data_IF_458870405635
#
_entry.id   IF_458870405635
#
_cell.length_a   1.000
_cell.length_b   1.000
_cell.length_c   1.000
_cell.angle_alpha   90.00
_cell.angle_beta   90.00
_cell.angle_gamma   90.00
#
_symmetry.space_group_name_H-M   'P 1'
#
loop_
_entity.id
_entity.type
_entity.pdbx_description
1 polymer ?
#
# COMPACT_ATOMS: atom_id res chain seq x y z
N UNK A 1 7.74 -10.57 -15.20
CA UNK A 1 6.02 -10.24 -15.30
C UNK A 1 5.92 -9.71 -13.92
N UNK A 2 5.67 -8.90 -13.17
CA UNK A 2 5.36 -9.29 -11.59
C UNK A 2 3.58 -9.54 -11.28
N UNK A 3 3.99 -10.51 -10.39
CA UNK A 3 2.01 -10.35 -9.92
C UNK A 3 1.86 -9.96 -8.78
N UNK A 4 0.67 -9.05 -9.07
CA UNK A 4 0.59 -8.27 -7.68
C UNK A 4 -0.83 -9.16 -7.01
N UNK A 5 -0.59 -9.45 -5.91
CA UNK A 5 -1.58 -10.11 -4.99
C UNK A 5 -2.09 -8.96 -4.31
N UNK A 6 -3.68 -9.32 -4.00
CA UNK A 6 -4.63 -8.44 -2.72
C UNK A 6 -4.26 -8.44 -1.24
N UNK A 7 -3.58 -7.95 -0.82
CA UNK A 7 -3.58 -7.70 0.74
C UNK A 7 -4.52 -7.70 1.88
N UNK A 8 -6.46 -8.02 0.89
CA UNK A 8 -7.50 -7.79 1.52
C UNK A 8 -7.63 -9.03 2.42
N UNK A 9 -7.81 -9.05 3.88
CA UNK A 9 -8.55 -9.97 3.87
C UNK A 9 -9.20 -11.59 3.68
N UNK A 10 -8.80 -12.46 3.37
CA UNK A 10 -9.79 -13.47 2.91
C UNK A 10 -9.85 -13.11 1.03
N UNK A 11 -8.93 -12.39 0.21
CA UNK A 11 -8.78 -11.93 -1.21
C UNK A 11 -8.04 -12.60 -2.09
N UNK A 12 -8.30 -13.64 -2.66
CA UNK A 12 -7.11 -14.11 -3.14
C UNK A 12 -6.58 -13.62 -4.90
N UNK A 13 -7.19 -12.74 -5.22
CA UNK A 13 -6.94 -12.26 -6.27
C UNK A 13 -5.61 -11.66 -6.63
N UNK A 14 -4.83 -11.93 -7.73
CA UNK A 14 -4.23 -11.56 -8.04
C UNK A 14 -3.89 -10.89 -9.91
N UNK A 15 -2.97 -10.37 -9.95
CA UNK A 15 -2.90 -10.10 -11.48
C UNK A 15 -1.60 -9.67 -11.96
N UNK A 16 -1.27 -9.75 -13.08
CA UNK A 16 0.51 -9.00 -13.63
C UNK A 16 -0.16 -7.28 -14.04
N UNK A 17 -1.29 -7.10 -14.21
CA UNK A 17 -1.72 -6.22 -14.76
C UNK A 17 -2.42 -4.92 -13.83
N UNK A 18 -1.12 -3.93 -13.88
CA UNK A 18 -1.25 -2.57 -12.69
C UNK A 18 -2.32 -1.54 -12.79
N UNK A 19 -3.60 -1.63 -14.19
CA UNK A 19 -4.36 -1.04 -14.06
C UNK A 19 -5.82 -1.77 -13.26
N UNK A 20 -5.76 -2.78 -13.66
CA UNK A 20 -6.62 -4.51 -13.08
C UNK A 20 -6.51 -4.24 -11.32
N UNK A 21 -5.33 -4.47 -11.13
CA UNK A 21 -5.23 -4.44 -9.78
C UNK A 21 -5.82 -3.53 -8.82
N UNK A 22 -5.41 -1.76 -9.51
CA UNK A 22 -6.02 -0.76 -8.46
C UNK A 22 -7.73 -0.36 -8.95
N UNK A 23 -8.19 -0.93 -10.20
CA UNK A 23 -9.50 -0.93 -10.31
C UNK A 23 -10.67 -2.01 -9.24
N UNK A 24 -9.65 -3.47 -9.00
CA UNK A 24 -10.02 -4.44 -8.06
C UNK A 24 -9.90 -4.05 -6.77
N UNK A 25 -8.95 -3.36 -6.00
CA UNK A 25 -8.72 -2.76 -5.42
C UNK A 25 -9.84 -1.75 -4.29
N UNK A 26 -11.03 -1.20 -5.40
CA UNK A 26 -12.13 -0.38 -5.39
C UNK A 26 -13.09 -1.12 -4.81
N UNK A 27 -12.85 -2.84 -5.23
CA UNK A 27 -14.25 -3.25 -4.98
C UNK A 27 -14.07 -3.83 -3.87
N UNK A 28 -13.35 -3.52 -2.87
CA UNK A 28 -13.32 -3.76 -1.32
C UNK A 28 -13.87 -2.52 -0.74
N UNK A 29 -15.19 -2.52 -0.16
CA UNK A 29 -16.12 -1.56 0.68
C UNK A 29 -15.23 -0.51 1.52
N UNK A 30 -14.23 -1.29 2.37
CA UNK A 30 -13.17 -1.06 3.10
C UNK A 30 -12.05 0.37 2.66
N UNK A 31 -11.56 1.33 2.68
CA UNK A 31 -10.54 1.77 2.00
C UNK A 31 -8.97 0.74 2.34
N UNK A 32 -8.58 0.35 1.49
CA UNK A 32 -7.20 -0.33 1.49
C UNK A 32 -6.53 0.93 2.67
N UNK A 33 -5.83 0.79 3.41
CA UNK A 33 -5.31 1.50 4.92
C UNK A 33 -4.28 1.14 4.24
N UNK A 34 -2.86 2.17 3.88
CA UNK A 34 -1.93 2.39 4.01
C UNK A 34 -0.80 2.79 5.75
N UNK A 35 -1.06 1.94 6.50
CA UNK A 35 -0.29 2.29 7.90
C UNK A 35 1.37 3.19 7.37
N UNK A 36 1.60 4.11 8.30
CA UNK A 36 3.29 4.44 8.82
C UNK A 36 3.13 3.20 9.91
N UNK A 37 4.42 2.33 9.16
CA UNK A 37 5.01 1.98 10.33
C UNK A 37 6.28 2.17 11.27
N UNK A 38 6.72 3.70 11.32
CA UNK A 38 7.60 4.30 12.08
C UNK A 38 7.13 4.57 13.29
N UNK A 39 8.38 4.21 14.69
CA UNK A 39 7.67 4.06 15.82
C UNK A 39 7.06 5.69 15.92
N UNK A 40 6.27 5.85 17.26
CA UNK A 40 5.14 6.40 16.78
C UNK A 40 4.71 7.39 16.07
N UNK A 41 4.12 6.87 14.89
CA UNK A 41 3.25 7.53 13.77
C UNK A 41 1.96 6.88 13.44
N UNK A 42 1.77 5.80 13.62
CA UNK A 42 0.60 5.04 13.01
C UNK A 42 -0.47 5.65 12.04
N UNK A 43 0.04 6.62 11.17
CA UNK A 43 -0.88 7.33 10.05
C UNK A 43 -1.12 6.48 9.51
N UNK A 44 -2.29 6.84 9.18
CA UNK A 44 -3.22 5.75 8.14
C UNK A 44 -3.96 6.70 6.81
N UNK A 45 -3.41 6.23 5.76
CA UNK A 45 -3.43 6.46 4.45
C UNK A 45 -4.64 5.86 3.46
N UNK A 46 -5.74 5.90 2.66
CA UNK A 46 -6.12 5.33 2.16
C UNK A 46 -5.08 4.95 0.20
N UNK A 47 -3.79 6.16 0.52
CA UNK A 47 -3.47 5.66 -1.03
C UNK A 47 -1.61 5.84 -0.79
N UNK A 48 -1.46 4.81 -1.49
CA UNK A 48 0.01 4.37 -1.55
C UNK A 48 1.30 5.90 -1.59
N UNK A 49 0.86 6.74 -2.65
CA UNK A 49 1.35 7.57 -2.98
C UNK A 49 1.55 9.13 -1.96
N UNK A 50 -0.12 9.07 -1.08
CA UNK A 50 0.09 9.73 0.14
C UNK A 50 1.07 9.10 1.64
N UNK A 51 1.10 8.28 1.70
CA UNK A 51 2.03 7.34 2.94
C UNK A 51 3.26 7.85 2.26
N UNK A 52 3.86 7.49 0.75
CA UNK A 52 4.72 8.11 0.26
C UNK A 52 5.52 9.17 0.72
N UNK A 53 4.49 10.46 0.53
CA UNK A 53 5.02 11.73 0.54
C UNK A 53 4.87 12.21 2.14
N UNK A 54 3.85 11.55 3.00
CA UNK A 54 3.96 11.51 4.26
C UNK A 54 5.54 11.05 4.90
N UNK A 55 5.67 9.98 4.76
CA UNK A 55 7.38 9.37 4.88
C UNK A 55 8.24 10.40 4.80
N UNK A 56 8.80 10.95 3.17
CA UNK A 56 9.27 11.70 2.41
C UNK A 56 9.59 13.02 3.71
N UNK A 57 8.17 13.50 3.73
CA UNK A 57 8.02 14.70 4.41
C UNK A 57 8.17 14.54 5.97
N UNK A 58 7.90 13.40 6.69
CA UNK A 58 7.53 13.78 8.14
C UNK A 58 8.60 12.74 8.67
N UNK A 59 9.58 11.66 8.00
CA UNK A 59 10.48 10.56 8.38
C UNK A 59 11.76 10.83 7.89
N UNK A 60 12.14 11.20 6.88
CA UNK A 60 13.33 11.50 6.50
C UNK A 60 13.96 10.20 5.78
N UNK A 61 13.31 8.88 5.92
CA UNK A 61 13.73 7.63 5.69
C UNK A 61 13.38 7.78 4.00
N UNK A 62 14.94 6.97 3.30
CA UNK A 62 15.06 6.26 1.89
C UNK A 62 14.59 5.29 1.93
N UNK A 63 13.55 5.22 0.89
CA UNK A 63 12.78 4.31 0.42
C UNK A 63 13.71 3.10 0.29
N UNK A 64 14.41 2.64 0.77
CA UNK A 64 15.41 1.10 0.48
C UNK A 64 14.16 0.09 0.96
N UNK A 65 13.63 -0.59 -0.09
CA UNK A 65 12.74 -1.87 0.46
C UNK A 65 13.52 -2.91 1.50
N UNK A 66 12.84 -2.90 2.36
CA UNK A 66 12.78 -4.40 2.79
C UNK A 66 11.62 -5.26 3.04
N UNK A 67 11.81 -5.78 1.90
CA UNK A 67 10.78 -7.17 1.60
C UNK A 67 12.29 -8.11 1.98
N UNK A 68 12.30 -8.93 2.87
CA UNK A 68 13.05 -10.32 3.32
C UNK A 68 12.75 -11.20 1.93
#
# INVERSE_FOLDING_TARGET
NEIRECSYRRCTFHTNNRKEYREHRKTHGKPFIYECKEPNCGKKYNYSGSLANHRKRKHHLNISAETV
#
